data_IF_007260409452
#
_entry.id   IF_007260409452
#
_cell.length_a   1.000
_cell.length_b   1.000
_cell.length_c   1.000
_cell.angle_alpha   90.00
_cell.angle_beta   90.00
_cell.angle_gamma   90.00
#
_symmetry.space_group_name_H-M   'P 1'
#
loop_
_entity.id
_entity.type
_entity.pdbx_description
1 polymer ?
#
# COMPACT_ATOMS: atom_id res chain seq x y z
N UNK A 1 -17.00 -10.20 -2.85
CA UNK A 1 -16.37 -9.93 -1.64
C UNK A 1 -17.09 -9.07 -1.03
N UNK A 2 -16.73 -9.46 0.32
CA UNK A 2 -17.11 -9.18 1.50
C UNK A 2 -16.28 -7.95 1.81
N UNK A 3 -16.91 -6.66 2.59
CA UNK A 3 -16.09 -5.17 3.00
C UNK A 3 -15.10 -5.50 4.10
N UNK A 4 -15.04 -6.48 5.04
CA UNK A 4 -14.50 -6.91 6.12
C UNK A 4 -13.25 -7.01 5.85
N UNK A 5 -13.63 -8.61 4.95
CA UNK A 5 -12.16 -9.09 4.49
C UNK A 5 -11.14 -8.92 3.69
N UNK A 6 -11.97 -7.85 2.80
CA UNK A 6 -11.51 -7.26 2.13
C UNK A 6 -10.35 -6.35 2.66
N UNK A 7 -11.00 -5.32 3.81
CA UNK A 7 -10.37 -4.40 4.64
C UNK A 7 -9.01 -5.32 5.29
N UNK A 8 -9.66 -6.00 6.03
CA UNK A 8 -8.59 -6.93 7.01
C UNK A 8 -7.01 -7.50 6.14
N UNK A 9 -7.17 -7.85 5.01
CA UNK A 9 -6.18 -8.28 4.07
C UNK A 9 -5.37 -7.14 3.46
N UNK A 10 -5.88 -5.82 2.93
CA UNK A 10 -5.15 -4.35 2.94
C UNK A 10 -4.42 -4.42 3.87
N UNK A 11 -4.81 -4.32 5.40
CA UNK A 11 -4.12 -3.90 6.67
C UNK A 11 -3.16 -5.18 6.79
N UNK A 12 -3.40 -5.93 6.32
CA UNK A 12 -1.92 -6.72 6.39
C UNK A 12 -0.93 -7.06 5.56
N UNK A 13 -1.70 -6.74 4.20
CA UNK A 13 -0.94 -6.45 2.64
C UNK A 13 0.20 -5.25 1.95
N UNK A 14 -0.66 -4.41 2.86
CA UNK A 14 0.00 -2.94 2.25
C UNK A 14 1.58 -2.74 2.57
N UNK A 15 2.14 -2.05 2.00
CA UNK A 15 3.61 -2.06 2.35
C UNK A 15 3.81 -0.63 2.56
N UNK A 16 3.08 0.36 2.21
CA UNK A 16 2.93 1.86 2.84
C UNK A 16 2.18 1.67 4.59
N UNK A 17 1.51 0.77 5.18
CA UNK A 17 1.37 0.49 6.33
C UNK A 17 2.78 -0.50 7.05
N UNK A 18 3.30 -1.53 6.13
CA UNK A 18 4.40 -1.94 7.14
C UNK A 18 5.31 -1.04 7.35
N UNK A 19 5.57 0.25 6.19
CA UNK A 19 6.40 1.05 6.25
C UNK A 19 6.49 1.49 7.46
N UNK A 20 5.40 2.25 7.57
CA UNK A 20 4.70 3.10 8.35
C UNK A 20 4.81 2.37 9.79
N UNK A 21 4.60 1.48 10.67
CA UNK A 21 5.06 0.05 11.67
C UNK A 21 5.98 0.35 11.52
N UNK A 22 7.19 -0.11 11.15
CA UNK A 22 8.64 0.65 10.85
C UNK A 22 9.10 1.55 11.23
N UNK A 23 8.72 2.22 10.70
CA UNK A 23 8.79 4.19 11.43
C UNK A 23 8.18 4.40 12.43
N UNK A 24 7.52 3.73 13.16
CA UNK A 24 6.78 3.77 14.62
C UNK A 24 7.68 2.98 15.60
N UNK A 25 8.50 1.70 14.89
CA UNK A 25 9.40 0.76 16.10
C UNK A 25 10.64 2.01 15.86
N UNK A 26 10.63 2.59 14.57
CA UNK A 26 12.31 3.27 14.89
C UNK A 26 12.35 4.25 15.56
N UNK A 27 11.10 5.00 15.84
CA UNK A 27 11.21 6.44 16.70
C UNK A 27 10.45 5.65 18.45
N UNK A 28 10.23 4.81 18.46
CA UNK A 28 10.28 3.98 19.33
C UNK A 28 11.77 3.57 20.32
N UNK A 29 12.15 2.91 19.57
CA UNK A 29 13.72 2.45 19.40
C UNK A 29 14.91 3.93 19.74
N UNK A 30 14.39 5.08 18.77
CA UNK A 30 14.83 6.72 19.47
C UNK A 30 14.52 6.90 20.47
N UNK A 31 13.40 6.93 20.80
CA UNK A 31 12.84 7.42 22.56
C UNK A 31 14.27 6.40 23.41
N UNK A 32 13.94 4.86 23.38
CA UNK A 32 14.74 4.54 24.25
C UNK A 32 16.46 5.16 24.19
N UNK A 33 16.85 5.51 23.02
CA UNK A 33 18.58 5.79 23.04
C UNK A 33 18.29 6.78 23.65
N UNK A 34 16.87 8.26 23.39
CA UNK A 34 17.32 9.34 24.19
C UNK A 34 17.38 8.84 25.57
N UNK A 35 16.55 8.19 26.38
CA UNK A 35 15.93 7.55 27.85
C UNK A 35 17.64 7.57 28.00
N UNK A 36 18.46 6.92 27.36
CA UNK A 36 19.45 5.95 28.09
C UNK A 36 21.13 6.98 28.02
N UNK A 37 20.88 8.34 27.26
CA UNK A 37 21.39 9.10 27.23
C UNK A 37 20.66 10.48 28.46
N UNK A 38 20.23 10.22 29.19
CA UNK A 38 19.84 10.68 30.38
C UNK A 38 20.79 9.89 31.45
N UNK A 39 21.20 8.95 31.61
CA UNK A 39 22.01 8.06 32.58
C UNK A 39 23.34 8.84 32.82
N UNK A 40 24.15 8.41 33.44
CA UNK A 40 25.84 8.76 33.71
C UNK A 40 26.46 7.62 32.60
N UNK A 41 27.83 7.84 31.85
CA UNK A 41 28.21 7.40 30.82
C UNK A 41 29.54 7.32 31.41
N UNK A 42 30.17 5.89 31.25
CA UNK A 42 31.61 5.90 31.22
C UNK A 42 32.23 4.75 30.55
N UNK A 43 33.04 5.61 29.72
CA UNK A 43 33.66 5.22 28.65
C UNK A 43 35.44 4.60 28.90
N UNK A 44 35.98 3.44 28.52
CA UNK A 44 37.06 2.71 28.80
C UNK A 44 37.78 2.67 27.36
N UNK A 45 38.65 3.78 27.33
CA UNK A 45 39.63 3.69 26.02
C UNK A 45 40.52 3.18 26.37
N UNK A 46 40.77 2.26 25.56
CA UNK A 46 42.16 1.68 25.47
C UNK A 46 43.01 1.99 23.62
N UNK A 47 43.86 2.88 23.76
CA UNK A 47 44.70 2.49 22.74
C UNK A 47 46.22 1.51 22.57
N UNK A 48 46.36 0.99 21.77
CA UNK A 48 47.74 0.25 21.29
C UNK A 48 47.67 0.51 20.08
N UNK A 49 49.14 1.02 20.33
CA UNK A 49 50.11 1.16 18.63
C UNK A 49 51.62 0.60 19.03
N UNK A 50 51.55 -0.17 17.59
CA UNK A 50 52.91 -0.95 17.33
C UNK A 50 53.79 0.14 16.43
N UNK A 51 54.60 0.83 16.48
CA UNK A 51 55.20 1.46 15.22
C UNK A 51 56.64 0.64 14.72
N UNK A 52 56.59 0.17 13.63
CA UNK A 52 57.94 -0.49 13.18
C UNK A 52 58.24 0.94 12.50
N UNK A 53 59.62 1.42 12.72
CA UNK A 53 60.52 2.16 11.96
C UNK A 53 61.50 0.82 10.96
N UNK A 54 61.29 1.04 9.77
CA UNK A 54 61.70 -0.02 8.89
C UNK A 54 63.42 1.11 8.64
N UNK A 55 64.12 0.90 9.53
CA UNK A 55 65.55 1.30 8.65
C UNK A 55 66.29 0.20 8.21
N UNK A 56 67.10 0.36 7.44
CA UNK A 56 67.81 -0.72 6.66
C UNK A 56 69.04 -1.14 6.82
N UNK A 57 68.97 -2.57 8.16
CA UNK A 57 70.08 -2.70 8.76
C UNK A 57 69.67 -2.74 10.28
N UNK A 58 68.72 -3.07 11.10
CA UNK A 58 68.39 -2.84 12.36
C UNK A 58 67.14 -3.77 13.21
N UNK A 59 68.15 -3.99 13.88
CA UNK A 59 67.83 -5.55 15.14
C UNK A 59 66.17 -4.66 15.33
N UNK A 60 65.28 -6.37 15.43
CA UNK A 60 64.35 -6.37 15.75
C UNK A 60 63.51 -6.08 17.31
N UNK A 61 64.67 -5.49 18.13
CA UNK A 61 64.81 -6.08 19.04
C UNK A 61 64.20 -4.54 20.29
N UNK A 62 63.62 -3.77 19.70
CA UNK A 62 63.46 -2.61 20.27
C UNK A 62 61.44 -2.06 20.20
N UNK A 63 60.98 -2.78 19.97
CA UNK A 63 59.56 -2.42 19.50
C UNK A 63 59.26 -1.77 20.56
N UNK A 64 59.04 -0.47 20.71
CA UNK A 64 58.36 0.10 22.18
C UNK A 64 56.60 -0.08 21.65
N UNK A 65 56.21 -0.89 22.49
CA UNK A 65 53.98 -0.89 22.30
C UNK A 65 53.86 0.48 23.51
N UNK A 66 53.63 1.25 22.48
CA UNK A 66 52.93 2.24 23.44
C UNK A 66 51.29 1.92 23.36
N UNK A 67 51.18 2.09 24.75
CA UNK A 67 49.38 1.84 24.90
C UNK A 67 49.06 2.82 25.95
N UNK A 68 47.70 3.32 25.92
CA UNK A 68 47.25 4.22 27.03
C UNK A 68 45.55 3.63 27.38
N UNK A 69 45.83 3.50 28.63
CA UNK A 69 44.12 3.43 29.63
C UNK A 69 43.47 4.87 29.38
N UNK A 70 42.52 5.28 29.12
CA UNK A 70 41.62 6.21 29.52
C UNK A 70 40.42 6.00 30.08
N UNK A 71 39.77 6.48 31.17
CA UNK A 71 38.65 6.45 31.97
C UNK A 71 37.88 8.03 31.25
N UNK A 72 37.14 7.62 31.15
CA UNK A 72 35.69 9.21 30.81
C UNK A 72 35.11 8.83 31.50
N UNK A 73 34.30 9.45 32.94
CA UNK A 73 33.44 9.37 33.22
C UNK A 73 32.67 11.05 33.29
N UNK A 74 31.32 10.73 32.54
CA UNK A 74 30.32 11.75 32.08
C UNK A 74 28.92 11.77 33.60
N UNK A 75 28.90 12.55 34.11
CA UNK A 75 28.19 12.69 35.18
C UNK A 75 27.12 13.64 35.25
N UNK A 76 25.68 13.16 35.66
CA UNK A 76 24.45 13.71 35.03
C UNK A 76 24.33 15.18 35.62
N UNK A 77 25.66 15.86 35.77
CA UNK A 77 24.92 16.98 36.63
C UNK A 77 24.23 18.53 35.62
N UNK A 78 24.31 18.35 34.57
CA UNK A 78 23.56 19.29 33.74
C UNK A 78 23.34 18.75 32.46
N UNK A 79 21.98 18.41 32.64
CA UNK A 79 21.75 17.17 31.30
C UNK A 79 19.87 17.91 30.68
N UNK A 80 20.24 19.17 30.45
CA UNK A 80 19.36 20.47 29.73
C UNK A 80 19.03 20.29 28.43
N UNK A 81 20.16 19.92 27.70
CA UNK A 81 20.35 19.43 26.00
C UNK A 81 19.55 17.68 26.10
N UNK A 82 20.07 16.95 26.77
CA UNK A 82 19.26 15.35 26.53
C UNK A 82 17.84 14.94 27.12
N UNK A 83 17.57 16.08 28.26
CA UNK A 83 15.92 16.21 28.23
C UNK A 83 15.59 17.00 27.07
N UNK A 84 15.77 17.66 26.38
CA UNK A 84 15.06 18.19 25.67
C UNK A 84 15.16 17.12 24.20
N UNK A 85 16.12 16.48 24.20
CA UNK A 85 16.45 15.32 23.22
C UNK A 85 15.19 14.42 23.40
N UNK A 86 14.86 13.89 24.68
CA UNK A 86 14.07 12.91 25.19
C UNK A 86 12.89 12.97 24.76
N UNK A 87 12.37 14.73 25.28
CA UNK A 87 11.05 15.44 24.96
C UNK A 87 10.79 14.73 23.81
N UNK A 88 11.82 15.56 23.07
CA UNK A 88 12.04 15.93 21.32
C UNK A 88 11.30 14.38 20.49
N UNK A 89 12.06 13.17 21.05
CA UNK A 89 11.76 11.70 20.91
C UNK A 89 10.67 11.35 21.27
N UNK A 90 9.72 12.01 22.68
CA UNK A 90 8.60 11.50 22.85
C UNK A 90 7.71 12.23 22.20
N UNK A 91 7.61 13.48 21.40
CA UNK A 91 6.77 13.93 20.58
C UNK A 91 6.84 13.09 19.47
N UNK A 92 7.98 13.13 18.55
CA UNK A 92 8.36 12.38 17.50
C UNK A 92 6.94 11.11 17.25
N UNK A 93 7.76 10.32 18.75
CA UNK A 93 6.70 8.64 18.87
C UNK A 93 4.77 9.16 18.89
N UNK A 94 4.78 9.95 19.35
CA UNK A 94 3.06 10.30 19.84
C UNK A 94 3.20 10.63 18.20
N UNK A 95 3.88 11.38 17.67
CA UNK A 95 3.35 11.63 15.99
C UNK A 95 3.60 10.56 14.81
N UNK A 96 4.35 9.95 15.41
CA UNK A 96 4.48 8.48 14.35
C UNK A 96 3.06 7.76 14.81
N UNK A 97 2.87 7.74 15.71
CA UNK A 97 1.74 6.64 16.11
C UNK A 97 0.77 7.19 15.74
N UNK A 98 0.03 8.63 15.97
CA UNK A 98 -1.12 8.90 15.18
C UNK A 98 -1.12 9.12 13.83
N UNK A 99 -0.04 9.17 13.14
CA UNK A 99 0.38 8.70 11.65
C UNK A 99 0.12 7.40 10.94
N UNK A 100 0.13 6.38 11.82
CA UNK A 100 -0.18 4.80 11.39
C UNK A 100 -1.20 4.99 11.82
N UNK A 101 -1.99 5.45 12.87
CA UNK A 101 -3.25 5.30 13.21
C UNK A 101 -4.48 5.83 11.78
N UNK A 102 -3.69 7.35 11.42
CA UNK A 102 -4.13 7.67 10.00
C UNK A 102 -4.55 7.23 9.06
N UNK A 103 -3.31 6.43 8.86
CA UNK A 103 -2.71 5.91 7.40
C UNK A 103 -3.86 4.27 7.52
N UNK A 104 -4.19 3.40 8.72
CA UNK A 104 -5.06 2.62 8.68
C UNK A 104 -6.32 3.38 8.38
N UNK A 105 -6.80 4.60 9.18
CA UNK A 105 -8.18 4.62 9.04
C UNK A 105 -8.43 5.32 7.53
N UNK A 106 -7.55 6.20 6.91
CA UNK A 106 -7.71 6.25 5.58
C UNK A 106 -7.77 4.73 4.52
N UNK A 107 -7.18 4.51 4.48
CA UNK A 107 -6.86 2.66 3.58
C UNK A 107 -8.31 2.30 4.66
N UNK A 108 -8.87 2.41 5.54
CA UNK A 108 -10.16 1.51 5.12
C UNK A 108 -11.28 2.78 4.80
N UNK A 109 -11.39 3.86 4.74
CA UNK A 109 -12.33 4.35 3.69
C UNK A 109 -11.77 4.57 2.18
N UNK A 110 -10.65 4.18 1.79
CA UNK A 110 -10.30 3.52 0.46
C UNK A 110 -10.61 2.52 -0.07
N UNK A 111 -10.51 1.40 0.58
CA UNK A 111 -10.96 0.17 0.04
C UNK A 111 -12.70 0.10 0.34
N UNK A 112 -13.06 0.49 1.24
CA UNK A 112 -14.75 0.78 0.83
C UNK A 112 -15.32 1.27 0.17
N UNK A 113 -14.90 2.56 -0.24
CA UNK A 113 -15.01 3.30 -1.75
C UNK A 113 -14.84 2.84 -2.62
N UNK A 114 -13.60 2.20 -2.98
CA UNK A 114 -13.18 1.24 -4.67
C UNK A 114 -14.30 0.13 -4.16
N UNK A 115 -14.69 -0.55 -3.33
CA UNK A 115 -15.65 -1.90 -3.36
C UNK A 115 -16.87 -1.39 -3.78
N UNK A 116 -17.38 -0.14 -3.20
CA UNK A 116 -18.86 0.68 -3.84
C UNK A 116 -18.37 1.04 -4.94
N UNK A 117 -17.47 1.59 -5.34
CA UNK A 117 -17.49 2.06 -6.98
C UNK A 117 -17.22 0.94 -8.12
N UNK A 118 -16.73 -0.31 -7.23
CA UNK A 118 -17.19 -1.97 -7.95
C UNK A 118 -18.28 -2.34 -8.39
N UNK A 119 -19.19 -2.02 -7.56
CA UNK A 119 -20.67 -2.79 -6.75
C UNK A 119 -21.25 -1.75 -8.48
N UNK A 120 -20.81 -0.22 -8.01
CA UNK A 120 -21.83 0.56 -9.06
C UNK A 120 -21.10 0.74 -10.65
N UNK A 121 -20.09 -0.18 -10.72
CA UNK A 121 -19.86 -0.23 -12.23
C UNK A 121 -20.72 -1.32 -12.59
N UNK A 122 -20.23 -2.53 -11.94
CA UNK A 122 -21.22 -3.68 -12.23
C UNK A 122 -22.57 -3.52 -12.18
N UNK A 123 -23.46 -2.79 -11.55
CA UNK A 123 -24.65 -2.29 -11.53
C UNK A 123 -24.68 -1.43 -13.30
N UNK A 124 -23.67 -0.61 -13.32
CA UNK A 124 -24.12 -0.16 -14.61
C UNK A 124 -23.74 -0.98 -16.00
N UNK A 125 -22.86 -2.02 -15.39
CA UNK A 125 -22.55 -2.77 -16.88
C UNK A 125 -23.98 -4.01 -17.37
N UNK A 126 -24.51 -4.28 -15.85
CA UNK A 126 -25.60 -4.89 -16.44
C UNK A 126 -26.60 -4.18 -17.06
N UNK A 127 -27.02 -2.92 -16.57
CA UNK A 127 -28.19 -1.68 -17.16
C UNK A 127 -27.72 -1.79 -18.63
N UNK A 128 -26.54 -1.81 -18.93
CA UNK A 128 -25.98 -1.82 -20.58
C UNK A 128 -26.34 -2.62 -21.33
N UNK A 129 -25.75 -3.85 -20.91
CA UNK A 129 -26.12 -5.59 -20.97
C UNK A 129 -27.92 -5.07 -21.54
N UNK A 130 -29.05 -4.63 -20.83
CA UNK A 130 -30.39 -4.96 -20.57
C UNK A 130 -30.83 -3.50 -21.81
N UNK A 131 -29.85 -2.27 -22.21
CA UNK A 131 -30.25 -1.67 -23.21
C UNK A 131 -29.90 -2.27 -24.99
N UNK A 132 -28.48 -3.02 -24.72
CA UNK A 132 -28.54 -3.93 -26.02
C UNK A 132 -29.76 -4.48 -26.33
N UNK A 133 -30.03 -5.90 -25.51
CA UNK A 133 -31.10 -6.53 -25.84
C UNK A 133 -32.17 -5.62 -26.32
N UNK A 134 -32.73 -4.49 -25.35
CA UNK A 134 -33.81 -3.68 -25.83
C UNK A 134 -33.58 -3.07 -27.10
N UNK A 135 -32.26 -2.66 -27.42
CA UNK A 135 -31.62 -2.32 -28.81
C UNK A 135 -31.82 -2.88 -29.93
N UNK A 136 -31.66 -4.51 -29.76
CA UNK A 136 -31.59 -5.76 -30.87
C UNK A 136 -33.14 -5.81 -30.84
N UNK A 137 -34.40 -6.24 -29.60
CA UNK A 137 -35.39 -6.60 -30.14
C UNK A 137 -36.38 -4.79 -31.07
N UNK A 138 -35.73 -4.00 -30.48
CA UNK A 138 -36.28 -2.14 -31.32
C UNK A 138 -36.41 -2.65 -33.29
N UNK A 139 -34.84 -2.93 -33.10
CA UNK A 139 -34.37 -3.20 -34.82
C UNK A 139 -34.99 -4.52 -35.42
N UNK A 140 -35.02 -5.74 -34.88
CA UNK A 140 -36.12 -6.40 -35.55
C UNK A 140 -37.21 -6.33 -35.73
N UNK A 141 -38.03 -5.32 -34.43
CA UNK A 141 -39.52 -5.45 -35.20
C UNK A 141 -40.01 -3.99 -36.00
N UNK A 142 -38.39 -3.35 -35.96
CA UNK A 142 -38.39 -2.46 -37.36
C UNK A 142 -38.07 -2.60 -38.76
N UNK A 143 -37.58 -4.44 -38.73
CA UNK A 143 -37.11 -4.99 -39.74
C UNK A 143 -38.44 -5.89 -40.45
N UNK A 144 -38.95 -5.98 -39.23
CA UNK A 144 -40.59 -7.11 -39.39
C UNK A 144 -41.67 -5.90 -39.90
N UNK A 145 -41.65 -4.80 -39.36
CA UNK A 145 -42.25 -3.22 -39.94
C UNK A 145 -42.18 -2.72 -41.16
N UNK A 146 -40.90 -2.65 -41.61
CA UNK A 146 -40.33 -2.88 -43.01
C UNK A 146 -40.76 -3.69 -44.06
N UNK A 147 -40.47 -5.19 -43.57
CA UNK A 147 -41.04 -5.67 -44.65
C UNK A 147 -42.61 -5.89 -44.89
N UNK A 148 -43.07 -5.70 -43.56
CA UNK A 148 -44.68 -5.08 -43.58
C UNK A 148 -45.23 -4.02 -44.21
N UNK A 149 -44.38 -3.14 -45.11
CA UNK A 149 -44.88 -1.64 -45.56
C UNK A 149 -45.54 -0.94 -45.07
N UNK A 150 -45.19 -1.06 -43.38
CA UNK A 150 -45.47 -0.32 -42.26
C UNK A 150 -44.95 0.74 -41.89
N UNK A 151 -44.02 0.76 -41.69
CA UNK A 151 -42.88 1.72 -41.24
C UNK A 151 -41.46 1.93 -42.57
N UNK A 152 -40.98 3.01 -42.64
CA UNK A 152 -39.71 3.75 -43.47
C UNK A 152 -38.78 3.48 -43.59
N UNK A 153 -37.84 3.10 -44.00
CA UNK A 153 -36.57 2.36 -43.90
C UNK A 153 -35.30 3.84 -42.85
N UNK A 154 -35.93 4.89 -42.82
CA UNK A 154 -35.31 5.66 -42.02
C UNK A 154 -35.33 5.36 -40.15
N UNK A 155 -36.73 4.65 -40.10
CA UNK A 155 -36.97 4.33 -38.76
C UNK A 155 -36.17 3.02 -38.78
N UNK A 156 -35.86 2.16 -39.76
CA UNK A 156 -34.51 1.11 -39.45
C UNK A 156 -33.76 1.70 -39.23
N UNK A 157 -32.97 3.12 -39.78
CA UNK A 157 -31.41 3.39 -39.31
C UNK A 157 -31.53 3.71 -38.09
N UNK A 158 -32.58 4.51 -37.94
CA UNK A 158 -32.60 5.05 -36.80
C UNK A 158 -32.06 4.00 -35.29
N UNK A 159 -33.41 2.64 -35.50
CA UNK A 159 -33.21 1.76 -34.62
C UNK A 159 -31.62 1.06 -34.79
N UNK A 160 -31.20 0.84 -35.76
CA UNK A 160 -29.87 0.58 -35.98
C UNK A 160 -28.58 1.35 -35.61
N UNK A 161 -29.13 2.99 -35.49
CA UNK A 161 -27.91 3.93 -34.86
C UNK A 161 -28.12 3.50 -33.62
N UNK A 162 -29.11 3.41 -32.60
CA UNK A 162 -29.98 3.33 -31.39
C UNK A 162 -28.62 1.81 -30.91
N UNK A 163 -28.85 0.67 -31.54
CA UNK A 163 -28.51 -0.55 -31.01
C UNK A 163 -26.74 -0.41 -31.33
N UNK A 164 -26.25 0.40 -32.11
CA UNK A 164 -24.80 1.34 -31.90
C UNK A 164 -24.29 1.94 -31.15
N UNK A 165 -24.87 2.99 -30.70
CA UNK A 165 -24.61 3.68 -29.65
C UNK A 165 -25.17 2.69 -28.30
N UNK A 166 -25.80 1.95 -27.61
CA UNK A 166 -26.21 0.80 -26.93
C UNK A 166 -24.91 -0.07 -26.98
N UNK A 167 -24.59 -0.35 -28.20
CA UNK A 167 -23.21 -1.56 -27.94
C UNK A 167 -21.69 -0.76 -27.49
N UNK A 168 -21.50 0.30 -27.78
CA UNK A 168 -20.68 1.37 -27.54
C UNK A 168 -20.58 1.50 -25.88
N UNK A 169 -22.08 2.26 -25.61
CA UNK A 169 -22.16 2.39 -24.16
C UNK A 169 -21.62 1.04 -23.31
N UNK A 170 -21.93 -0.10 -23.56
CA UNK A 170 -21.97 -1.39 -23.10
C UNK A 170 -20.48 -1.91 -22.96
N UNK A 171 -19.80 -1.40 -23.94
CA UNK A 171 -17.97 -1.80 -23.88
C UNK A 171 -17.37 -0.66 -23.04
N UNK A 172 -18.07 0.85 -23.10
CA UNK A 172 -17.25 1.71 -22.03
C UNK A 172 -17.84 1.24 -20.48
N UNK A 173 -19.29 0.36 -20.59
CA UNK A 173 -19.29 0.30 -18.75
C UNK A 173 -18.47 -1.00 -18.71
N UNK A 174 -18.84 -1.62 -19.86
CA UNK A 174 -17.27 -3.26 -19.14
C UNK A 174 -15.93 -2.59 -18.53
N UNK A 175 -15.49 -1.81 -19.86
CA UNK A 175 -13.63 -0.95 -19.43
C UNK A 175 -13.78 -0.51 -18.30
N UNK A 176 -14.55 0.32 -17.50
CA UNK A 176 -15.28 0.76 -16.43
C UNK A 176 -15.21 -0.32 -15.17
N UNK A 177 -16.11 -1.08 -15.41
CA UNK A 177 -16.05 -2.62 -14.91
C UNK A 177 -14.89 -3.32 -14.44
N UNK A 178 -14.20 -3.26 -15.33
CA UNK A 178 -12.82 -3.67 -15.40
C UNK A 178 -11.48 -2.82 -14.65
N UNK A 179 -11.54 -1.74 -14.43
CA UNK A 179 -10.90 -0.46 -13.95
C UNK A 179 -11.27 -0.78 -12.56
N UNK A 180 -12.13 -0.22 -12.10
CA UNK A 180 -13.02 -0.30 -10.78
C UNK A 180 -12.31 -1.53 -10.07
N UNK A 181 -12.22 -2.95 -11.16
CA UNK A 181 -11.79 -3.95 -10.17
C UNK A 181 -10.54 -3.96 -10.36
N UNK A 182 -9.73 -3.40 -11.30
CA UNK A 182 -7.99 -3.25 -10.86
C UNK A 182 -7.61 -2.39 -9.52
N UNK A 183 -8.63 -1.33 -9.71
CA UNK A 183 -8.09 -0.65 -8.58
C UNK A 183 -8.49 -1.21 -7.08
N UNK A 184 -9.49 -1.98 -6.91
CA UNK A 184 -9.74 -2.36 -5.37
C UNK A 184 -8.72 -3.64 -5.42
N UNK A 185 -8.15 -4.55 -6.63
CA UNK A 185 -7.23 -5.20 -6.18
C UNK A 185 -5.17 -4.84 -6.41
N UNK A 186 -5.58 -3.16 -6.70
CA UNK A 186 -4.43 -2.17 -6.29
C UNK A 186 -4.25 -1.83 -4.70
N UNK A 187 -5.60 -1.70 -4.36
CA UNK A 187 -5.71 -1.07 -3.29
C UNK A 187 -5.55 -1.98 -2.13
N UNK A 188 -5.54 -3.74 -2.21
CA UNK A 188 -5.22 -4.42 -1.30
C UNK A 188 -3.76 -4.96 -1.58
N UNK A 189 -3.11 -4.54 -2.41
CA UNK A 189 -1.69 -4.92 -3.35
C UNK A 189 -1.93 -6.71 -3.53
N UNK A 190 -2.88 -6.78 -4.25
CA UNK A 190 -2.95 -8.44 -4.70
C UNK A 190 -3.07 -8.29 -6.22
N UNK A 191 -2.03 -7.31 -7.09
CA UNK A 191 -1.31 -7.05 -8.14
C UNK A 191 -0.02 -7.10 -8.28
N UNK A 192 0.45 -8.53 -8.41
CA UNK A 192 1.73 -9.03 -8.79
C UNK A 192 2.17 -8.28 -10.40
N UNK A 193 3.04 -7.75 -10.06
CA UNK A 193 3.43 -7.10 -11.93
C UNK A 193 5.01 -8.46 -11.92
N UNK A 194 5.08 -8.89 -13.26
CA UNK A 194 6.34 -10.51 -13.43
C UNK A 194 6.82 -10.04 -15.12
N UNK A 195 7.44 -10.45 -15.09
CA UNK A 195 8.37 -11.07 -16.73
C UNK A 195 6.93 -11.24 -17.49
N UNK A 196 5.80 -12.03 -16.66
CA UNK A 196 4.97 -12.71 -17.72
C UNK A 196 3.79 -11.67 -17.76
N UNK A 197 3.93 -10.86 -17.28
CA UNK A 197 2.51 -9.62 -16.64
C UNK A 197 2.03 -9.48 -15.64
N UNK A 198 0.84 -9.26 -15.86
CA UNK A 198 -0.31 -9.28 -14.63
C UNK A 198 -0.73 -10.51 -14.10
N UNK A 199 -0.10 -10.54 -12.74
CA UNK A 199 -0.36 -11.44 -11.65
C UNK A 199 -1.71 -10.57 -10.53
N UNK A 200 -3.03 -11.72 -10.70
CA UNK A 200 -3.91 -11.58 -9.63
C UNK A 200 -3.77 -12.44 -7.89
N UNK A 201 -3.23 -11.90 -7.12
CA UNK A 201 -3.87 -12.83 -6.09
C UNK A 201 -4.98 -13.45 -5.85
N UNK A 202 -4.98 -13.95 -4.67
CA UNK A 202 -6.10 -14.89 -4.78
C UNK A 202 -6.63 -14.20 -3.80
N UNK A 203 -8.30 -13.55 -4.17
CA UNK A 203 -9.18 -13.29 -2.76
C UNK A 203 -9.58 -14.45 -1.98
N UNK A 204 -9.58 -13.78 -0.87
CA UNK A 204 -9.99 -14.71 0.35
C UNK A 204 -11.36 -14.69 -0.13
N UNK A 205 -12.00 -16.30 -0.38
CA UNK A 205 -13.40 -16.66 -0.46
C UNK A 205 -13.77 -16.33 0.81
N UNK A 206 -15.09 -16.00 0.69
CA UNK A 206 -15.72 -16.35 1.76
C UNK A 206 -15.86 -17.84 2.44
N UNK A 207 -15.43 -18.81 2.76
CA UNK A 207 -15.88 -19.74 2.91
C UNK A 207 -16.22 -20.22 4.32
N UNK A 208 -17.16 -19.69 4.82
CA UNK A 208 -18.02 -19.88 6.03
C UNK A 208 -19.32 -20.56 5.68
N UNK A 209 -19.24 -21.99 5.18
CA UNK A 209 -20.47 -22.25 4.92
C UNK A 209 -20.93 -23.71 4.26
N UNK A 210 -19.77 -24.28 5.18
CA UNK A 210 -19.39 -26.00 4.66
C UNK A 210 -19.38 -26.47 6.51
N UNK A 211 -19.39 -25.59 7.51
CA UNK A 211 -19.37 -26.86 8.81
C UNK A 211 -20.13 -26.61 9.30
N UNK A 212 -21.45 -27.56 9.47
CA UNK A 212 -22.59 -27.58 10.27
C UNK A 212 -23.45 -28.15 9.22
N UNK A 213 -23.58 -29.15 8.91
CA UNK A 213 -24.84 -30.72 8.46
C UNK A 213 -24.35 -31.81 9.10
#
# INVERSE_FOLDING_TARGET
>A
LGLQPAIDLALVQRLDLATARDELLDAERSLRIAEERLGSRLDLTVNAGASTQIQPGVDFNNGSMPWSLGLDYDSPLDRFSERNSYRSAQIALEARRRSLDEAEDLLRIDVRENLRRLREAEQNYAIQLNSVASAERRVESAELSLEAGRAETRFLLDARSDLLDSLNSSVGALVNYNLARLDLYLDMELLEVDESGLRFGELPTNDKTTENL
#
